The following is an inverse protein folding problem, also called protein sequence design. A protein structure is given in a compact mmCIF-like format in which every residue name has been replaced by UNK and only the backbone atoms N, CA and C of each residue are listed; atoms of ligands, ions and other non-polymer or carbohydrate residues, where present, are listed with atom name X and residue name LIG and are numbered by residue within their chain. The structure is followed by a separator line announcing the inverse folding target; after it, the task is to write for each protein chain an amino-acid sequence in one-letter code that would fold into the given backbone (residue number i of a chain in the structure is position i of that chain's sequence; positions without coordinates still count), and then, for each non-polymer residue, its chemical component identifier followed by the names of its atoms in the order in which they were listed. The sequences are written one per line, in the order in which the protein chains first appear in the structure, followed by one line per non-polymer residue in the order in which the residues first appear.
data_IF_265474339092
#
_entry.id   IF_265474339092
#
_cell.length_a   1.000
_cell.length_b   1.000
_cell.length_c   1.000
_cell.angle_alpha   90.00
_cell.angle_beta   90.00
_cell.angle_gamma   90.00
#
_symmetry.space_group_name_H-M   'P 1'
#
loop_
_entity.id
_entity.type
_entity.pdbx_description
1 polymer ?
#
# COMPACT_ATOMS: atom_id res chain seq x y z
N UNK A 1 -17.74 -5.62 23.60
CA UNK A 1 -16.29 -4.76 22.78
C UNK A 1 -16.76 -3.48 22.18
N UNK A 2 -17.11 -2.50 23.74
CA UNK A 2 -17.31 -1.17 23.63
C UNK A 2 -15.96 -0.66 24.56
N UNK A 3 -14.69 -0.54 24.11
CA UNK A 3 -13.76 0.63 24.74
C UNK A 3 -12.32 1.02 23.85
N UNK A 4 -12.66 1.86 23.24
CA UNK A 4 -11.64 2.89 22.14
C UNK A 4 -11.95 4.13 22.35
N UNK A 5 -13.52 4.49 22.34
CA UNK A 5 -13.84 5.56 21.92
C UNK A 5 -14.31 6.39 23.29
N UNK A 6 -14.35 5.47 24.47
CA UNK A 6 -14.48 6.22 25.64
C UNK A 6 -12.96 7.12 25.98
N UNK A 7 -12.09 6.34 25.76
CA UNK A 7 -10.70 6.64 26.32
C UNK A 7 -10.05 7.78 25.79
N UNK A 8 -10.76 8.34 24.01
CA UNK A 8 -10.06 9.27 23.85
C UNK A 8 -10.84 10.69 24.78
N UNK A 9 -11.80 10.47 24.89
CA UNK A 9 -12.39 11.63 25.53
C UNK A 9 -12.42 11.93 26.81
N UNK A 10 -12.00 11.07 27.78
CA UNK A 10 -11.00 10.95 28.92
C UNK A 10 -9.65 11.63 29.01
N UNK A 11 -8.87 11.45 27.99
CA UNK A 11 -7.78 12.17 27.50
C UNK A 11 -8.25 13.60 27.35
N UNK A 12 -9.00 14.35 26.46
CA UNK A 12 -9.41 15.39 25.85
C UNK A 12 -10.03 16.34 27.15
N UNK A 13 -10.51 15.82 27.96
CA UNK A 13 -11.07 16.30 29.19
C UNK A 13 -10.33 16.75 30.43
N UNK A 14 -9.12 16.10 30.50
CA UNK A 14 -8.13 16.37 31.30
C UNK A 14 -6.90 17.62 31.16
N UNK A 15 -6.99 17.46 29.54
CA UNK A 15 -6.22 18.67 29.18
C UNK A 15 -7.16 20.21 28.47
N UNK A 16 -7.87 20.55 29.90
CA UNK A 16 -8.98 21.48 29.95
C UNK A 16 -8.55 22.19 31.08
N UNK A 17 -7.56 21.55 32.42
CA UNK A 17 -7.41 22.35 33.75
C UNK A 17 -5.96 22.56 33.29
N UNK A 18 -4.90 22.83 32.72
CA UNK A 18 -3.88 23.49 32.79
C UNK A 18 -3.19 24.49 31.64
N UNK A 19 -4.23 25.52 31.16
CA UNK A 19 -3.89 26.34 30.42
C UNK A 19 -4.07 27.78 31.08
N UNK A 20 -4.40 28.00 32.24
CA UNK A 20 -4.36 28.98 33.01
C UNK A 20 -3.48 28.80 34.25
N UNK A 21 -2.11 29.30 34.14
CA UNK A 21 -1.36 29.29 34.67
C UNK A 21 0.54 29.22 34.15
N UNK A 22 0.53 30.34 34.14
CA UNK A 22 2.37 30.66 34.16
C UNK A 22 2.81 30.48 32.51
N UNK A 23 3.45 31.53 31.99
CA UNK A 23 4.15 31.61 30.83
C UNK A 23 5.58 30.95 30.77
N UNK A 24 6.13 30.85 28.99
CA UNK A 24 7.78 30.44 28.99
C UNK A 24 7.57 29.57 28.12
N UNK A 25 7.60 29.24 26.87
CA UNK A 25 8.77 28.65 26.73
C UNK A 25 8.40 27.03 26.24
N UNK A 26 6.69 27.37 25.54
CA UNK A 26 6.71 25.60 25.24
C UNK A 26 6.57 25.74 23.57
N UNK A 27 7.67 25.47 23.26
CA UNK A 27 8.17 24.63 21.53
C UNK A 27 7.10 24.16 21.08
N UNK A 28 6.69 24.49 19.91
CA UNK A 28 6.02 23.99 19.18
C UNK A 28 6.23 22.48 18.96
N UNK A 29 5.58 21.44 20.05
CA UNK A 29 6.04 20.00 19.51
C UNK A 29 4.92 19.55 18.31
N UNK A 30 5.33 19.45 17.48
CA UNK A 30 4.47 18.99 16.19
C UNK A 30 4.43 17.82 16.60
N UNK A 31 3.68 17.08 17.17
CA UNK A 31 2.89 15.64 16.81
C UNK A 31 2.70 15.30 15.80
N UNK A 32 3.94 14.86 15.26
CA UNK A 32 3.63 13.78 13.72
C UNK A 32 2.49 12.71 13.77
N UNK A 33 1.49 12.79 13.36
CA UNK A 33 0.64 11.73 13.29
C UNK A 33 1.36 10.84 12.27
N UNK A 34 1.29 9.41 12.43
CA UNK A 34 2.03 8.33 11.85
C UNK A 34 1.10 8.16 10.32
N UNK A 35 1.80 8.48 9.05
CA UNK A 35 1.12 8.66 8.24
C UNK A 35 1.27 7.28 7.70
N UNK A 36 -0.35 6.71 7.56
CA UNK A 36 -0.28 5.57 6.68
C UNK A 36 -0.26 5.36 5.54
N UNK A 37 1.10 4.97 5.26
CA UNK A 37 1.36 4.68 3.79
C UNK A 37 0.13 3.59 3.21
N UNK A 38 -0.74 4.06 2.34
CA UNK A 38 -1.55 3.63 1.40
C UNK A 38 -0.92 2.35 0.45
N UNK A 39 -1.21 1.37 0.83
CA UNK A 39 -0.45 0.40 -0.82
C UNK A 39 -1.41 0.69 -2.00
N UNK A 40 -0.31 0.68 -2.74
CA UNK A 40 -0.50 1.28 -4.28
C UNK A 40 -0.37 0.26 -5.22
N UNK A 41 -1.84 -0.29 -5.43
CA UNK A 41 -1.86 -1.34 -6.24
C UNK A 41 -1.90 -1.12 -7.99
N UNK A 42 -1.13 -1.73 -8.61
CA UNK A 42 -1.08 -0.61 -10.17
C UNK A 42 -1.68 -1.97 -11.00
N UNK A 43 -1.63 -1.49 -12.46
CA UNK A 43 -2.29 -2.25 -13.63
C UNK A 43 -1.98 -1.84 -14.82
N UNK A 44 -1.22 -2.77 -15.60
CA UNK A 44 -1.13 -2.69 -17.64
C UNK A 44 -2.30 -2.14 -18.22
N UNK A 45 -1.80 -1.71 -19.26
CA UNK A 45 -2.73 -1.08 -20.32
C UNK A 45 -3.81 -2.40 -20.72
N UNK A 46 -4.08 -3.63 -20.63
CA UNK A 46 -5.16 -4.19 -20.99
C UNK A 46 -6.15 -4.80 -19.83
N UNK A 47 -7.55 -4.97 -20.41
CA UNK A 47 -8.80 -5.32 -19.82
C UNK A 47 -8.34 -6.10 -18.72
N UNK A 48 -8.15 -7.04 -19.03
CA UNK A 48 -7.86 -8.22 -17.47
C UNK A 48 -6.95 -7.78 -16.68
N UNK A 49 -6.07 -7.45 -16.58
CA UNK A 49 -5.16 -6.52 -16.01
C UNK A 49 -6.21 -5.29 -15.29
N UNK A 50 -6.97 -4.68 -15.48
CA UNK A 50 -8.03 -3.75 -14.94
C UNK A 50 -8.64 -4.37 -14.13
N UNK A 51 -9.21 -5.39 -14.34
CA UNK A 51 -10.52 -6.18 -13.33
C UNK A 51 -8.80 -6.67 -12.54
N UNK A 52 -8.19 -7.59 -12.26
CA UNK A 52 -7.37 -8.19 -11.55
C UNK A 52 -6.96 -7.21 -10.35
N UNK A 53 -6.35 -5.75 -11.26
CA UNK A 53 -5.99 -4.61 -10.04
C UNK A 53 -7.23 -4.22 -9.67
N UNK A 54 -8.58 -4.09 -9.57
CA UNK A 54 -9.37 -3.96 -8.94
C UNK A 54 -10.35 -5.00 -7.98
N UNK A 55 -9.93 -6.30 -8.47
CA UNK A 55 -10.21 -7.67 -7.27
C UNK A 55 -9.23 -7.06 -6.23
N UNK A 56 -8.12 -7.04 -6.56
CA UNK A 56 -6.97 -6.99 -6.03
C UNK A 56 -7.06 -6.05 -4.24
N UNK A 57 -7.34 -4.67 -4.84
CA UNK A 57 -7.67 -3.49 -4.20
C UNK A 57 -8.63 -3.78 -3.31
N UNK A 58 -10.11 -4.58 -4.02
CA UNK A 58 -10.89 -5.07 -2.94
C UNK A 58 -10.81 -5.52 -1.83
N UNK A 59 -9.89 -6.61 -2.01
CA UNK A 59 -9.35 -7.30 -1.38
C UNK A 59 -8.40 -7.06 -0.34
N UNK A 60 -7.65 -5.97 -0.43
CA UNK A 60 -6.88 -5.41 0.60
C UNK A 60 -8.08 -4.54 1.30
N UNK A 61 -8.83 -4.07 0.54
CA UNK A 61 -9.67 -2.68 1.87
C UNK A 61 -10.49 -4.18 2.39
N UNK A 62 -11.54 -5.29 1.81
CA UNK A 62 -11.94 -6.37 2.71
C UNK A 62 -10.95 -6.45 4.10
N UNK A 63 -9.71 -6.89 3.93
CA UNK A 63 -9.25 -7.22 5.12
C UNK A 63 -9.03 -5.66 6.27
N UNK A 64 -9.29 -4.42 5.71
CA UNK A 64 -9.25 -3.25 6.59
C UNK A 64 -7.26 -3.03 5.84
N UNK A 65 -6.49 -3.13 4.87
CA UNK A 65 -5.67 -2.52 4.45
C UNK A 65 -6.04 -1.17 3.52
N UNK A 66 -5.48 0.20 3.67
CA UNK A 66 -5.61 1.08 3.17
C UNK A 66 -4.92 1.30 2.06
N UNK A 67 -5.77 0.67 1.02
CA UNK A 67 -5.08 0.88 -0.88
C UNK A 67 -5.55 1.80 -2.08
N UNK A 68 -5.09 2.02 -2.62
CA UNK A 68 -5.61 2.52 -4.06
C UNK A 68 -5.03 1.96 -5.60
N UNK A 69 -5.59 2.08 -6.16
CA UNK A 69 -5.47 1.33 -7.45
C UNK A 69 -5.61 2.36 -8.16
N UNK A 70 -4.71 2.51 -9.03
CA UNK A 70 -4.01 3.45 -10.18
C UNK A 70 -4.49 2.29 -11.63
N UNK A 71 -4.97 2.47 -12.43
CA UNK A 71 -5.20 1.70 -13.36
C UNK A 71 -4.11 2.42 -14.65
N UNK A 72 -3.49 1.44 -15.64
CA UNK A 72 -2.96 1.82 -17.24
C UNK A 72 -1.67 2.17 -17.15
N UNK A 73 -1.03 1.82 -16.23
CA UNK A 73 0.83 1.74 -16.54
C UNK A 73 1.09 1.25 -17.23
N UNK A 74 1.24 2.00 -18.19
CA UNK A 74 1.94 0.93 -19.48
C UNK A 74 2.40 -0.40 -20.12
N UNK A 75 3.24 -0.91 -20.62
CA UNK A 75 3.45 -2.59 -20.38
C UNK A 75 4.40 -2.75 -19.13
N UNK A 76 4.99 -4.47 -19.64
CA UNK A 76 6.00 -5.12 -18.08
C UNK A 76 6.85 -3.92 -17.79
N UNK A 77 7.84 -3.31 -18.97
CA UNK A 77 9.09 -3.18 -18.65
C UNK A 77 8.64 -1.88 -17.79
N UNK A 78 7.64 -1.01 -17.65
CA UNK A 78 7.72 0.24 -17.18
C UNK A 78 6.75 0.18 -16.09
N UNK A 79 6.29 -0.99 -15.53
CA UNK A 79 5.69 -0.98 -14.37
C UNK A 79 6.51 -2.26 -13.39
N UNK A 80 7.38 -2.75 -14.16
CA UNK A 80 8.56 -3.32 -13.19
C UNK A 80 9.87 -2.40 -12.62
N UNK A 81 9.86 -1.58 -13.33
CA UNK A 81 10.88 -0.33 -12.86
C UNK A 81 10.16 0.28 -11.80
N UNK A 82 8.65 0.96 -12.15
CA UNK A 82 7.72 1.62 -11.14
C UNK A 82 8.03 0.93 -9.88
N UNK A 83 7.37 -0.34 -9.76
CA UNK A 83 7.82 -1.33 -8.74
C UNK A 83 9.13 -1.50 -7.88
N UNK A 84 10.14 -1.72 -8.76
CA UNK A 84 11.49 -1.41 -8.57
C UNK A 84 11.80 -0.21 -7.72
N UNK A 85 11.39 0.91 -8.52
CA UNK A 85 11.71 2.19 -7.32
C UNK A 85 10.46 2.82 -6.30
N UNK A 86 9.80 1.55 -6.03
CA UNK A 86 8.87 1.69 -4.79
C UNK A 86 8.15 3.04 -5.21
N UNK A 87 6.95 3.32 -6.37
CA UNK A 87 6.23 3.78 -7.02
C UNK A 87 4.86 3.27 -6.93
N UNK A 88 4.90 1.97 -6.80
CA UNK A 88 3.81 0.83 -6.80
C UNK A 88 4.11 -0.12 -5.76
N UNK A 89 3.68 -0.69 -5.20
CA UNK A 89 3.66 -1.48 -3.95
C UNK A 89 3.45 -3.45 -4.40
N UNK A 90 2.39 -3.31 -5.34
CA UNK A 90 1.79 -4.38 -5.87
C UNK A 90 1.02 -4.43 -7.17
N UNK A 91 1.05 -5.66 -8.37
CA UNK A 91 0.42 -5.51 -9.54
C UNK A 91 0.16 -6.94 -9.76
N UNK A 92 -0.86 -7.64 -10.56
CA UNK A 92 -0.90 -8.50 -11.58
C UNK A 92 -0.08 -8.94 -12.34
N UNK A 93 0.71 -10.10 -12.74
CA UNK A 93 1.57 -10.28 -14.01
C UNK A 93 1.44 -12.01 -14.17
N UNK A 94 1.86 -12.39 -15.03
CA UNK A 94 1.43 -13.79 -15.72
C UNK A 94 2.89 -14.11 -15.03
N UNK A 95 3.13 -15.30 -15.15
CA UNK A 95 4.20 -16.04 -14.59
C UNK A 95 5.58 -16.59 -16.13
N UNK A 96 4.39 -17.06 -17.14
CA UNK A 96 5.12 -16.72 -18.40
C UNK A 96 5.91 -15.39 -19.00
N UNK A 97 5.36 -14.26 -18.37
CA UNK A 97 5.74 -12.69 -18.67
C UNK A 97 6.82 -12.59 -17.90
N UNK A 98 6.47 -13.16 -16.63
CA UNK A 98 8.05 -12.74 -15.25
C UNK A 98 9.02 -13.69 -16.12
N UNK A 99 9.04 -15.13 -16.64
CA UNK A 99 10.02 -15.91 -16.69
C UNK A 99 10.86 -15.23 -18.24
N UNK A 100 9.63 -15.09 -18.80
CA UNK A 100 10.51 -14.79 -20.37
C UNK A 100 11.04 -13.22 -20.34
N UNK A 101 10.55 -11.74 -19.68
CA UNK A 101 10.41 -10.26 -20.05
C UNK A 101 11.50 -10.09 -19.13
N UNK A 102 11.23 -10.42 -17.55
CA UNK A 102 12.02 -10.15 -16.83
C UNK A 102 13.24 -11.01 -16.08
N UNK A 103 12.69 -12.10 -16.07
CA UNK A 103 13.92 -13.01 -15.72
C UNK A 103 14.72 -13.99 -16.40
N UNK A 104 14.42 -13.30 -17.90
CA UNK A 104 15.13 -13.78 -19.41
C UNK A 104 15.71 -15.35 -19.04
N UNK A 105 14.62 -16.61 -19.09
CA UNK A 105 14.45 -17.60 -18.82
C UNK A 105 14.07 -18.48 -20.24
N UNK A 106 14.86 -19.50 -20.52
CA UNK A 106 13.87 -20.29 -21.71
C UNK A 106 13.12 -20.85 -20.75
N UNK A 107 11.73 -21.25 -21.75
CA UNK A 107 10.53 -21.51 -21.38
C UNK A 107 10.65 -23.42 -20.64
N UNK A 108 11.41 -24.19 -21.47
CA UNK A 108 12.04 -25.08 -21.62
C UNK A 108 12.98 -25.87 -20.32
N UNK A 109 12.86 -24.85 -19.69
CA UNK A 109 13.53 -24.38 -18.09
C UNK A 109 12.67 -24.26 -16.58
N UNK A 110 11.45 -24.39 -16.87
CA UNK A 110 11.04 -23.67 -16.33
C UNK A 110 9.86 -24.55 -15.81
N UNK A 111 9.52 -25.74 -14.70
CA UNK A 111 8.77 -26.36 -14.01
C UNK A 111 7.95 -25.33 -13.01
N UNK A 112 6.75 -25.38 -12.40
CA UNK A 112 5.90 -24.62 -11.89
C UNK A 112 6.15 -24.56 -10.51
N UNK A 113 7.16 -25.35 -10.10
CA UNK A 113 7.30 -25.59 -8.47
C UNK A 113 8.52 -24.98 -8.37
N UNK A 114 9.45 -24.44 -10.28
CA UNK A 114 10.63 -23.58 -10.06
C UNK A 114 10.15 -22.08 -9.87
N UNK A 115 9.21 -21.85 -10.26
CA UNK A 115 8.62 -20.31 -10.47
C UNK A 115 8.02 -19.89 -9.06
N UNK A 116 7.61 -20.94 -8.39
CA UNK A 116 6.69 -20.58 -6.88
C UNK A 116 7.91 -20.99 -5.68
N UNK A 117 9.11 -21.55 -5.72
CA UNK A 117 10.41 -21.53 -5.23
C UNK A 117 11.20 -20.13 -4.63
#
# INVERSE_FOLDING_TARGET
MYSSRTLSLLCFKFSFCIAIGIGIGIGNIAFAQPTEKNIVVDSKRFTESYVLGKILNQTLRDQSVQSIHRQGLGNTTIIVQALTNGQLDIYPEYTGTILREILKRPETQASLSDLNA
#
